data_IF_931129320231
#
_entry.id   IF_931129320231
#
_cell.length_a   1.000
_cell.length_b   1.000
_cell.length_c   1.000
_cell.angle_alpha   90.00
_cell.angle_beta   90.00
_cell.angle_gamma   90.00
#
_symmetry.space_group_name_H-M   'P 1'
#
loop_
_entity.id
_entity.type
_entity.pdbx_description
1 polymer ?
#
# COMPACT_ATOMS: atom_id res chain seq x y z
N UNK A 1 0.24 -2.18 22.03
CA UNK A 1 1.51 -3.18 22.51
C UNK A 1 1.83 -2.47 23.83
N UNK A 2 2.84 -1.13 23.77
CA UNK A 2 2.77 -0.38 25.23
C UNK A 2 1.43 -0.27 25.98
N UNK A 3 0.64 0.45 24.94
CA UNK A 3 -0.94 0.66 25.82
C UNK A 3 -1.27 -0.83 26.87
N UNK A 4 -1.17 -1.62 25.70
CA UNK A 4 -2.21 -3.09 26.15
C UNK A 4 -1.04 -3.58 27.27
N UNK A 5 0.35 -3.38 27.36
CA UNK A 5 1.11 -3.83 28.56
C UNK A 5 0.57 -3.36 29.93
N UNK A 6 0.08 -1.58 29.57
CA UNK A 6 -0.41 -0.88 30.82
C UNK A 6 -1.35 -1.10 31.06
N UNK A 7 -2.66 -1.53 30.12
CA UNK A 7 -3.71 -2.00 30.94
C UNK A 7 -3.92 -3.33 31.54
N UNK A 8 -2.93 -4.34 30.93
CA UNK A 8 -2.63 -5.38 32.03
C UNK A 8 -1.55 -5.41 33.24
N UNK A 9 -1.95 -3.93 33.76
CA UNK A 9 -0.91 -3.10 34.96
C UNK A 9 0.22 -3.33 35.13
N UNK A 10 0.87 -3.71 33.95
CA UNK A 10 2.74 -3.54 33.89
C UNK A 10 3.06 -1.81 33.55
N UNK A 11 3.39 -1.21 34.57
CA UNK A 11 3.99 0.30 34.56
C UNK A 11 5.41 -0.08 33.72
N UNK A 12 5.01 0.24 32.73
CA UNK A 12 6.29 0.00 31.34
C UNK A 12 6.09 1.12 30.27
N UNK A 13 7.51 1.79 29.92
CA UNK A 13 7.70 3.02 29.32
C UNK A 13 7.31 2.45 27.41
N UNK A 14 7.19 3.11 26.39
CA UNK A 14 7.39 2.77 24.95
C UNK A 14 9.11 2.42 24.67
N UNK A 15 10.12 3.02 25.71
CA UNK A 15 11.21 2.64 24.84
C UNK A 15 12.00 0.99 25.43
N UNK A 16 11.56 0.96 26.63
CA UNK A 16 11.80 -0.26 26.95
C UNK A 16 10.97 -1.16 26.57
N UNK A 17 9.64 -1.27 26.63
CA UNK A 17 8.87 -1.76 25.12
C UNK A 17 9.45 -2.48 23.90
N UNK A 18 9.97 -1.28 23.38
CA UNK A 18 10.93 -1.10 21.96
C UNK A 18 12.14 -2.04 22.27
N UNK A 19 13.04 -2.10 23.03
CA UNK A 19 14.16 -2.88 23.55
C UNK A 19 13.45 -3.87 23.83
N UNK A 20 12.57 -4.27 24.49
CA UNK A 20 12.12 -5.83 24.65
C UNK A 20 12.08 -6.85 23.11
N UNK A 21 11.16 -5.83 22.14
CA UNK A 21 10.67 -6.33 20.74
C UNK A 21 11.93 -6.66 20.06
N UNK A 22 12.72 -5.73 20.03
CA UNK A 22 13.70 -5.99 19.13
C UNK A 22 14.71 -7.18 19.95
N UNK A 23 15.18 -7.79 21.14
CA UNK A 23 15.33 -8.60 21.80
C UNK A 23 14.77 -10.04 21.41
N UNK A 24 13.46 -9.99 21.38
CA UNK A 24 12.69 -11.05 20.96
C UNK A 24 12.51 -11.19 19.30
N UNK A 25 12.96 -10.08 18.42
CA UNK A 25 12.64 -10.33 17.69
C UNK A 25 11.16 -9.95 16.88
N UNK A 26 10.46 -9.11 17.50
CA UNK A 26 9.00 -9.12 17.63
C UNK A 26 9.45 -7.80 16.63
N UNK A 27 8.71 -7.54 15.59
CA UNK A 27 8.22 -6.86 14.69
C UNK A 27 6.46 -6.29 14.09
N UNK A 28 5.96 -5.15 14.32
CA UNK A 28 5.20 -4.44 13.93
C UNK A 28 5.25 -5.06 12.42
N UNK A 29 3.64 -5.96 12.09
CA UNK A 29 2.95 -6.10 10.95
C UNK A 29 2.52 -5.32 10.45
N UNK A 30 3.07 -3.99 9.69
CA UNK A 30 2.48 -2.70 8.99
C UNK A 30 1.90 -3.68 7.69
N UNK A 31 0.09 -4.00 8.16
CA UNK A 31 -0.92 -4.19 6.73
C UNK A 31 -0.52 -2.49 5.85
N UNK A 32 -0.46 -2.68 5.00
CA UNK A 32 -0.41 -1.58 4.11
C UNK A 32 -1.92 -1.77 3.38
N UNK A 33 -3.44 -1.50 3.91
CA UNK A 33 -4.40 -1.47 2.84
C UNK A 33 -4.02 -1.28 1.29
N UNK A 34 -4.16 -2.37 0.71
CA UNK A 34 -3.62 -2.06 -0.67
C UNK A 34 -5.14 -1.72 -1.35
N UNK A 35 -5.27 -0.28 -2.15
CA UNK A 35 -6.34 0.52 -2.46
C UNK A 35 -6.63 -0.26 -3.58
N UNK A 36 -7.65 -0.90 -3.75
CA UNK A 36 -7.85 -1.66 -5.05
C UNK A 36 -8.98 0.21 -5.96
N UNK A 37 -7.85 0.45 -6.85
CA UNK A 37 -8.37 1.52 -7.66
C UNK A 37 -9.54 1.20 -9.05
N UNK A 38 -8.95 0.02 -9.49
CA UNK A 38 -9.95 -0.23 -10.44
C UNK A 38 -11.12 -1.28 -9.92
N UNK A 39 -12.45 -1.66 -10.39
CA UNK A 39 -13.22 -2.40 -10.15
C UNK A 39 -13.33 -3.09 -11.72
N UNK A 40 -12.90 -4.11 -11.73
CA UNK A 40 -12.72 -5.36 -12.84
C UNK A 40 -14.12 -6.19 -12.71
N UNK A 41 -14.66 -5.85 -11.98
CA UNK A 41 -16.27 -6.50 -11.72
C UNK A 41 -17.62 -5.61 -12.45
N UNK A 42 -17.44 -4.77 -13.49
CA UNK A 42 -17.96 -4.04 -13.93
C UNK A 42 -18.89 -4.52 -15.47
N UNK A 43 -20.03 -4.05 -15.48
CA UNK A 43 -21.04 -4.50 -16.83
C UNK A 43 -20.67 -3.97 -18.15
N UNK A 44 -19.38 -3.03 -18.16
CA UNK A 44 -18.82 -1.96 -19.21
C UNK A 44 -18.18 -3.28 -19.87
N UNK A 45 -17.42 -2.60 -21.56
CA UNK A 45 -16.88 -3.64 -22.45
C UNK A 45 -15.54 -3.41 -21.75
N UNK A 46 -14.90 -4.57 -22.24
CA UNK A 46 -13.61 -4.68 -21.10
C UNK A 46 -12.29 -4.91 -22.75
N UNK A 47 -11.82 -3.98 -22.71
CA UNK A 47 -10.57 -3.97 -24.01
C UNK A 47 -9.81 -5.09 -23.60
N UNK A 48 -9.41 -5.71 -24.73
CA UNK A 48 -8.43 -6.84 -24.70
C UNK A 48 -6.62 -6.61 -24.35
N UNK A 49 -6.15 -7.33 -23.20
CA UNK A 49 -5.03 -6.91 -22.71
C UNK A 49 -4.12 -7.66 -23.83
N UNK A 50 -3.84 -6.39 -24.61
CA UNK A 50 -3.00 -6.68 -26.02
C UNK A 50 -1.07 -6.58 -25.10
N UNK A 51 -0.83 -6.39 -23.81
CA UNK A 51 0.27 -5.94 -23.76
C UNK A 51 0.63 -7.43 -23.33
N UNK A 52 -0.12 -8.43 -22.37
CA UNK A 52 -0.02 -9.74 -21.51
C UNK A 52 1.46 -9.60 -20.64
N UNK A 53 1.20 -8.54 -19.93
CA UNK A 53 2.41 -7.96 -19.47
C UNK A 53 3.88 -8.07 -19.85
N UNK A 54 4.12 -8.07 -21.20
CA UNK A 54 5.32 -7.72 -21.85
C UNK A 54 5.58 -6.67 -22.24
N UNK A 55 6.41 -5.40 -21.27
CA UNK A 55 6.70 -4.69 -21.46
C UNK A 55 7.81 -4.17 -22.45
N UNK A 56 8.67 -4.78 -22.92
CA UNK A 56 9.74 -5.34 -23.84
C UNK A 56 9.23 -4.34 -25.19
N UNK A 57 9.84 -3.74 -25.53
CA UNK A 57 9.75 -2.71 -27.20
C UNK A 57 11.28 -3.14 -28.27
N UNK A 58 11.45 -3.41 -29.45
CA UNK A 58 12.24 -2.97 -29.96
C UNK A 58 12.65 -1.31 -30.23
N UNK A 59 11.68 -1.14 -30.54
CA UNK A 59 12.02 0.81 -30.81
C UNK A 59 10.97 1.73 -29.86
N UNK A 60 10.96 2.90 -30.11
CA UNK A 60 10.09 4.10 -29.73
C UNK A 60 8.94 3.77 -29.99
N UNK A 61 7.51 4.18 -30.02
CA UNK A 61 6.43 4.22 -30.32
C UNK A 61 5.48 2.93 -30.33
N UNK A 62 5.91 1.91 -29.94
CA UNK A 62 5.35 0.89 -29.89
C UNK A 62 4.52 0.34 -29.29
N UNK A 63 4.86 0.71 -27.54
CA UNK A 63 3.88 0.11 -26.07
C UNK A 63 3.58 1.71 -26.08
N UNK A 64 3.36 2.07 -25.17
CA UNK A 64 2.59 3.64 -24.13
C UNK A 64 2.00 2.84 -22.90
N UNK A 65 2.43 3.29 -21.74
CA UNK A 65 1.70 3.40 -20.49
C UNK A 65 1.54 5.17 -20.15
N UNK A 66 0.74 5.24 -19.34
CA UNK A 66 0.49 6.33 -18.43
C UNK A 66 0.13 5.94 -17.85
N UNK A 67 0.31 7.38 -16.38
CA UNK A 67 -0.24 7.28 -14.73
C UNK A 67 -1.50 8.12 -14.71
N UNK A 68 -2.37 8.29 -14.02
CA UNK A 68 -3.21 9.34 -13.65
C UNK A 68 -2.71 9.58 -12.17
N UNK A 69 -1.81 10.67 -11.83
CA UNK A 69 -1.86 11.51 -10.53
C UNK A 69 -3.00 12.29 -10.25
N UNK A 70 -3.32 11.64 -9.27
CA UNK A 70 -4.26 12.76 -8.46
C UNK A 70 -3.99 14.07 -7.39
N UNK A 71 -4.24 15.05 -8.02
CA UNK A 71 -3.51 16.26 -7.09
C UNK A 71 -4.70 16.69 -5.80
N UNK A 72 -4.09 17.09 -4.83
CA UNK A 72 -4.80 17.73 -3.89
C UNK A 72 -4.91 19.24 -3.77
N UNK A 73 -6.44 19.75 -3.85
CA UNK A 73 -6.71 21.04 -4.11
C UNK A 73 -7.92 21.72 -2.80
N UNK A 74 -8.24 22.87 -2.75
CA UNK A 74 -8.99 23.35 -2.18
C UNK A 74 -10.13 22.51 -2.08
N UNK A 75 -10.58 22.48 -3.54
CA UNK A 75 -11.82 21.88 -4.03
C UNK A 75 -11.99 20.38 -4.05
N UNK A 76 -11.29 19.44 -3.37
CA UNK A 76 -10.41 18.25 -3.49
C UNK A 76 -9.82 17.59 -4.15
N UNK A 77 -9.54 16.41 -4.53
CA UNK A 77 -8.90 15.43 -5.31
C UNK A 77 -9.64 15.92 -6.77
N UNK A 78 -8.48 16.51 -7.15
CA UNK A 78 -8.61 16.49 -9.37
C UNK A 78 -7.65 15.12 -9.81
#
# INVERSE_FOLDING_TARGET
MTDELKEIGLNIGHRRVGCLMRQNGISVVRTRKHKATTDSNHKFNIAPDLLDRNFAADGPNQKWAGDITYIWTREGWL
#
